data_IF_793087128013
#
_entry.id   IF_793087128013
#
_cell.length_a   1.000
_cell.length_b   1.000
_cell.length_c   1.000
_cell.angle_alpha   90.00
_cell.angle_beta   90.00
_cell.angle_gamma   90.00
#
_symmetry.space_group_name_H-M   'P 1'
#
loop_
_entity.id
_entity.type
_entity.pdbx_description
1 polymer ?
#
# COMPACT_ATOMS: atom_id res chain seq x y z
N UNK A 1 -16.59 -12.14 22.80
CA UNK A 1 -15.42 -11.73 22.02
C UNK A 1 -15.55 -12.84 20.80
N UNK A 2 -15.16 -11.26 19.72
CA UNK A 2 -14.83 -11.49 18.64
C UNK A 2 -13.31 -12.23 18.58
N UNK A 3 -13.91 -14.09 18.24
CA UNK A 3 -12.55 -14.96 17.80
C UNK A 3 -12.31 -14.23 16.39
N UNK A 4 -11.55 -13.43 15.84
CA UNK A 4 -10.99 -13.22 14.53
C UNK A 4 -10.60 -14.48 14.65
N UNK A 5 -10.93 -15.06 13.79
CA UNK A 5 -10.23 -16.28 13.05
C UNK A 5 -9.13 -15.98 12.72
N UNK A 6 -8.00 -17.05 12.78
CA UNK A 6 -6.34 -16.23 13.10
C UNK A 6 -6.23 -16.29 11.42
N UNK A 7 -6.99 -16.88 10.00
CA UNK A 7 -6.55 -15.92 8.94
C UNK A 7 -7.23 -14.70 8.48
N UNK A 8 -7.51 -13.72 9.36
CA UNK A 8 -8.06 -12.44 9.02
C UNK A 8 -6.56 -11.52 9.77
N UNK A 9 -6.02 -11.98 10.77
CA UNK A 9 -5.00 -11.64 11.45
C UNK A 9 -3.79 -11.33 10.78
N UNK A 10 -3.64 -12.72 9.51
CA UNK A 10 -2.84 -12.78 8.80
C UNK A 10 -2.72 -11.88 7.65
N UNK A 11 -3.97 -11.81 7.51
CA UNK A 11 -4.29 -10.55 6.05
C UNK A 11 -3.96 -9.66 6.59
N UNK A 12 -4.37 -8.91 7.52
CA UNK A 12 -3.83 -7.80 8.24
C UNK A 12 -2.70 -7.61 8.50
N UNK A 13 -1.82 -8.49 9.06
CA UNK A 13 -0.58 -8.21 8.69
C UNK A 13 0.45 -8.46 7.16
N UNK A 14 -0.19 -9.11 6.38
CA UNK A 14 0.01 -8.83 5.36
C UNK A 14 -0.12 -7.59 4.17
N UNK A 15 -1.69 -6.86 4.73
CA UNK A 15 -2.19 -5.93 4.50
C UNK A 15 -0.82 -4.09 4.99
N UNK A 16 -0.69 -4.72 6.22
CA UNK A 16 0.12 -3.41 6.74
C UNK A 16 1.89 -3.83 6.60
N UNK A 17 2.08 -4.78 5.97
CA UNK A 17 3.47 -5.02 5.40
C UNK A 17 3.55 -4.26 3.91
N UNK A 18 2.58 -4.60 3.02
CA UNK A 18 2.38 -4.04 1.91
C UNK A 18 2.17 -2.40 1.52
N UNK A 19 1.47 -1.85 2.85
CA UNK A 19 1.06 -0.50 3.01
C UNK A 19 2.69 0.29 3.63
N UNK A 20 3.30 -0.27 4.21
CA UNK A 20 4.70 -0.05 5.04
C UNK A 20 5.86 -0.22 3.84
N UNK A 21 5.63 -1.02 2.96
CA UNK A 21 6.31 -0.73 1.82
C UNK A 21 6.29 0.15 0.71
N UNK A 22 4.71 0.75 0.31
CA UNK A 22 4.50 2.03 -0.41
C UNK A 22 4.64 3.04 0.60
N UNK A 23 4.63 3.30 1.78
CA UNK A 23 5.52 4.68 2.48
C UNK A 23 6.84 4.50 1.88
N UNK A 24 7.39 3.44 2.28
CA UNK A 24 9.27 3.33 1.85
C UNK A 24 9.46 3.88 0.91
N UNK A 25 8.43 3.24 -0.28
CA UNK A 25 8.96 3.84 -1.73
C UNK A 25 8.58 5.32 -2.53
N UNK A 26 7.43 5.68 -1.52
CA UNK A 26 7.06 7.38 -2.01
C UNK A 26 8.43 8.22 -0.98
N UNK A 27 8.57 7.58 0.00
CA UNK A 27 9.76 8.03 0.90
C UNK A 27 10.93 8.27 0.18
N UNK A 28 11.57 7.11 -0.87
CA UNK A 28 12.21 7.20 -1.41
C UNK A 28 12.72 7.95 -2.90
N UNK A 29 11.29 7.68 -3.12
CA UNK A 29 11.00 8.37 -4.73
C UNK A 29 10.80 10.36 -4.57
N UNK A 30 10.34 10.85 -3.08
CA UNK A 30 10.77 11.98 -3.03
C UNK A 30 12.39 12.47 -2.56
N UNK A 31 13.12 11.19 -2.03
CA UNK A 31 14.83 12.16 -1.41
C UNK A 31 14.97 11.80 -2.96
N UNK A 32 14.91 10.80 -3.91
CA UNK A 32 15.47 10.56 -5.66
C UNK A 32 15.43 12.20 -6.25
N UNK A 33 14.05 12.28 -6.18
CA UNK A 33 13.76 14.10 -6.52
C UNK A 33 14.49 15.14 -5.83
N UNK A 34 14.39 14.99 -5.09
CA UNK A 34 15.10 16.20 -4.05
C UNK A 34 16.69 16.47 -4.24
N UNK A 35 17.29 15.29 -4.50
CA UNK A 35 18.52 14.88 -5.26
C UNK A 35 18.85 15.13 -6.48
N UNK A 36 17.61 14.64 -7.45
CA UNK A 36 17.73 15.44 -8.96
C UNK A 36 18.08 14.21 -9.97
N UNK A 37 17.89 12.78 -8.62
CA UNK A 37 18.34 11.94 -9.55
C UNK A 37 17.37 11.54 -10.86
N UNK A 38 15.84 12.23 -10.20
CA UNK A 38 14.83 12.20 -11.08
C UNK A 38 14.36 13.18 -12.00
N UNK A 39 13.84 13.27 -13.18
CA UNK A 39 13.41 14.91 -13.41
C UNK A 39 11.86 14.61 -12.77
N UNK A 40 10.84 15.80 -13.50
CA UNK A 40 9.54 16.30 -12.51
C UNK A 40 8.83 14.54 -13.53
N UNK A 41 8.33 14.56 -14.68
CA UNK A 41 7.80 13.98 -15.36
C UNK A 41 7.75 12.15 -14.60
N UNK A 42 9.11 11.74 -14.64
CA UNK A 42 9.55 10.54 -13.95
C UNK A 42 8.67 10.42 -12.49
N UNK A 43 9.36 11.48 -11.44
CA UNK A 43 8.51 11.35 -10.45
C UNK A 43 7.00 11.35 -9.88
N UNK A 44 6.24 12.39 -11.02
CA UNK A 44 4.63 12.40 -11.08
C UNK A 44 4.66 11.12 -11.39
N UNK A 45 5.01 9.99 -12.38
CA UNK A 45 4.51 8.98 -12.79
C UNK A 45 4.97 8.28 -12.46
N UNK A 46 5.55 8.03 -11.18
CA UNK A 46 6.12 6.99 -10.45
C UNK A 46 5.01 7.24 -9.05
N UNK A 47 4.78 8.39 -8.69
CA UNK A 47 3.92 8.82 -7.76
C UNK A 47 2.29 8.25 -7.82
N UNK A 48 1.97 8.33 -9.24
CA UNK A 48 0.82 7.73 -9.49
C UNK A 48 1.03 6.31 -9.84
N UNK A 49 2.03 5.59 -9.71
CA UNK A 49 1.98 4.19 -9.86
C UNK A 49 1.61 3.56 -8.53
N UNK A 50 2.44 4.63 -7.37
CA UNK A 50 2.38 3.82 -6.17
C UNK A 50 1.22 4.40 -5.07
N UNK A 51 0.39 5.00 -6.11
CA UNK A 51 -1.00 5.91 -5.36
C UNK A 51 -1.86 4.95 -5.75
N UNK A 52 -2.30 4.43 -7.14
CA UNK A 52 -3.16 3.54 -7.45
C UNK A 52 -2.66 1.97 -6.80
N UNK A 53 -1.48 1.74 -6.70
CA UNK A 53 -1.17 0.01 -5.89
C UNK A 53 -1.62 0.28 -4.31
N UNK A 54 -1.78 1.49 -3.84
CA UNK A 54 -2.21 1.75 -2.79
C UNK A 54 -3.86 1.82 -2.67
N UNK A 55 -4.29 2.05 -3.74
CA UNK A 55 -5.93 2.37 -3.49
C UNK A 55 -6.73 0.73 -3.89
N UNK A 56 -5.72 0.15 -4.79
CA UNK A 56 -6.03 -1.43 -4.91
C UNK A 56 -5.87 -2.54 -3.84
N UNK A 57 -4.51 -1.63 -2.71
CA UNK A 57 -4.59 -2.45 -1.45
C UNK A 57 -5.24 -2.44 -0.84
N UNK A 58 -6.04 -0.91 -0.58
CA UNK A 58 -7.01 -0.76 0.67
C UNK A 58 -8.31 -1.48 -0.24
N UNK A 59 -8.71 -1.58 -1.56
CA UNK A 59 -9.60 -2.25 -1.74
C UNK A 59 -9.61 -3.77 -1.99
N UNK A 60 -8.66 -4.30 -2.01
CA UNK A 60 -8.15 -6.04 -1.40
C UNK A 60 -8.58 -5.96 -0.23
N UNK A 61 -8.08 -4.94 0.69
CA UNK A 61 -7.97 -5.24 2.40
C UNK A 61 -9.30 -5.29 2.77
N UNK A 62 -10.30 -4.27 1.85
CA UNK A 62 -11.57 -4.18 2.42
C UNK A 62 -12.54 -5.13 2.06
N UNK A 63 -12.74 -5.88 0.88
CA UNK A 63 -12.93 -6.90 -0.04
C UNK A 63 -13.16 -8.06 1.57
N UNK A 64 -11.73 -8.77 1.79
CA UNK A 64 -11.12 -9.53 2.77
C UNK A 64 -11.85 -9.13 3.67
N UNK A 65 -12.41 -7.94 4.45
CA UNK A 65 -13.36 -7.73 5.53
C UNK A 65 -14.60 -7.93 5.62
N UNK A 66 -15.05 -7.56 4.48
CA UNK A 66 -16.50 -7.41 4.13
C UNK A 66 -16.92 -9.16 3.47
N UNK A 67 -16.41 -9.92 2.87
CA UNK A 67 -17.00 -10.80 2.21
C UNK A 67 -16.64 -11.93 3.08
N UNK A 68 -15.81 -12.23 3.71
CA UNK A 68 -15.59 -13.12 5.09
C UNK A 68 -16.94 -12.96 5.93
N UNK A 69 -17.84 -12.23 6.11
CA UNK A 69 -19.10 -11.60 6.83
C UNK A 69 -20.15 -12.00 6.41
N UNK A 70 -20.73 -12.80 5.04
CA UNK A 70 -21.34 -13.54 4.48
C UNK A 70 -21.20 -14.83 4.31
#
# INVERSE_FOLDING_TARGET
MLVHQPSNYIDFLKYCKKRRSFCKGYQRLKKDRSRGDINQFDYVKSLRKIHRAAIELELEYFDILYMRSN
#
